data_IF_115951883472
#
_entry.id   IF_115951883472
#
_cell.length_a   1.000
_cell.length_b   1.000
_cell.length_c   1.000
_cell.angle_alpha   90.00
_cell.angle_beta   90.00
_cell.angle_gamma   90.00
#
_symmetry.space_group_name_H-M   'P 1'
#
loop_
_entity.id
_entity.type
_entity.pdbx_description
1 polymer ?
#
# COMPACT_ATOMS: atom_id res chain seq x y z
N UNK A 1 -9.94 -8.40 3.64
CA UNK A 1 -9.23 -8.01 2.52
C UNK A 1 -9.97 -7.64 0.77
N UNK A 2 -10.23 -6.46 0.75
CA UNK A 2 -11.31 -5.91 -0.14
C UNK A 2 -10.87 -5.56 -1.61
N UNK A 3 -10.69 -7.41 -1.89
CA UNK A 3 -10.02 -7.68 -3.67
C UNK A 3 -10.54 -7.41 -4.43
N UNK A 4 -10.47 -6.49 -5.20
CA UNK A 4 -11.44 -6.58 -6.65
C UNK A 4 -12.32 -5.34 -6.18
N UNK A 5 -12.45 -4.35 -5.03
CA UNK A 5 -13.79 -3.37 -4.74
C UNK A 5 -13.42 -2.16 -5.12
N UNK A 6 -12.02 -2.03 -5.27
CA UNK A 6 -11.40 -0.48 -5.62
C UNK A 6 -10.45 -0.54 -6.40
N UNK A 7 -10.33 0.29 -7.43
CA UNK A 7 -9.43 0.28 -8.53
C UNK A 7 -7.84 0.59 -8.49
N UNK A 8 -7.59 1.16 -7.10
CA UNK A 8 -6.21 0.69 -6.56
C UNK A 8 -5.81 -0.65 -5.92
N UNK A 9 -6.90 -1.20 -5.32
CA UNK A 9 -6.81 -2.24 -5.29
C UNK A 9 -6.38 -3.68 -6.58
N UNK A 10 -6.85 -3.06 -7.61
CA UNK A 10 -6.61 -4.06 -8.80
C UNK A 10 -5.00 -3.78 -9.30
N UNK A 11 -4.99 -2.54 -9.38
CA UNK A 11 -3.37 -1.91 -9.67
C UNK A 11 -2.34 -2.30 -8.60
N UNK A 12 -2.30 -2.33 -7.64
CA UNK A 12 -1.46 -2.86 -6.70
C UNK A 12 -1.35 -4.44 -7.23
N UNK A 13 -1.86 -5.15 -7.32
CA UNK A 13 -1.22 -6.57 -7.91
C UNK A 13 -0.19 -6.42 -9.00
N UNK A 14 -0.56 -5.43 -9.93
CA UNK A 14 0.87 -5.80 -10.83
C UNK A 14 2.07 -4.79 -10.12
N UNK A 15 1.92 -3.90 -8.94
CA UNK A 15 3.19 -3.51 -8.17
C UNK A 15 3.85 -4.43 -7.46
N UNK A 16 5.17 -4.72 -7.40
CA UNK A 16 5.78 -5.76 -7.21
C UNK A 16 6.19 -5.38 -5.21
N UNK A 17 5.39 -5.74 -4.40
CA UNK A 17 4.97 -5.32 -3.41
C UNK A 17 6.81 -5.06 -2.63
N UNK A 18 7.62 -5.90 -2.42
CA UNK A 18 9.08 -5.53 -2.04
C UNK A 18 9.80 -4.05 -2.75
N UNK A 19 9.37 -3.67 -3.55
CA UNK A 19 9.67 -2.59 -4.52
C UNK A 19 8.65 -1.40 -3.66
N UNK A 20 7.68 -1.58 -3.91
CA UNK A 20 7.00 -0.67 -2.42
C UNK A 20 7.13 -0.39 -1.24
N UNK A 21 7.20 -1.91 -0.79
CA UNK A 21 7.86 -1.17 0.64
C UNK A 21 9.28 -0.74 1.26
N UNK A 22 10.47 -1.07 0.02
CA UNK A 22 11.83 0.05 -0.35
C UNK A 22 11.40 1.31 -0.59
N UNK A 23 10.24 1.76 -1.45
CA UNK A 23 10.18 2.71 -1.22
C UNK A 23 9.53 3.74 0.43
N UNK A 24 8.49 2.89 0.62
CA UNK A 24 7.89 3.44 1.82
C UNK A 24 8.73 3.53 2.59
N UNK A 25 9.96 2.62 3.16
CA UNK A 25 10.86 2.46 4.58
C UNK A 25 11.63 3.81 3.63
N UNK A 26 12.18 4.13 2.28
CA UNK A 26 13.32 5.17 1.84
C UNK A 26 12.71 6.71 2.42
N UNK A 27 10.99 6.79 1.86
CA UNK A 27 10.72 8.11 1.95
C UNK A 27 10.02 8.35 3.48
N UNK A 28 10.17 7.02 4.75
CA UNK A 28 9.40 7.19 5.74
C UNK A 28 7.95 7.47 5.94
N UNK A 29 7.31 6.73 4.60
CA UNK A 29 5.75 6.77 4.51
C UNK A 29 4.86 6.07 6.02
N UNK A 30 5.17 5.52 6.44
CA UNK A 30 4.53 4.89 7.47
C UNK A 30 5.43 5.21 9.19
N UNK A 31 5.57 6.55 8.73
CA UNK A 31 5.90 7.44 9.97
C UNK A 31 5.11 7.60 10.93
N UNK A 32 5.23 7.54 12.04
CA UNK A 32 3.82 7.40 13.30
C UNK A 32 2.77 6.92 12.88
N UNK A 33 2.35 5.66 11.76
CA UNK A 33 1.18 4.97 11.47
C UNK A 33 1.04 4.12 12.65
N UNK A 34 -0.06 4.05 12.91
CA UNK A 34 -0.54 2.64 13.94
C UNK A 34 -1.14 1.63 12.94
N UNK A 35 -2.44 2.05 12.78
CA UNK A 35 -3.14 1.09 12.19
C UNK A 35 -3.64 1.21 10.48
N UNK A 36 -3.09 2.37 9.62
CA UNK A 36 -3.80 2.63 8.77
C UNK A 36 -2.11 3.04 7.59
N UNK A 37 -1.07 1.52 7.40
CA UNK A 37 -0.40 1.95 6.67
C UNK A 37 -0.42 2.08 5.50
N UNK A 38 0.66 2.55 4.45
CA UNK A 38 0.76 3.29 3.02
C UNK A 38 -0.36 2.19 2.01
N UNK A 39 0.33 1.01 2.36
CA UNK A 39 -0.15 -0.47 1.90
C UNK A 39 -1.61 -0.22 2.32
N UNK A 40 -1.84 -0.63 3.21
CA UNK A 40 -3.62 -0.59 3.31
C UNK A 40 -4.07 0.74 3.33
N UNK A 41 -3.73 1.83 2.83
CA UNK A 41 -4.36 2.83 2.48
C UNK A 41 -4.59 2.51 1.16
N UNK A 42 -3.69 2.20 0.04
CA UNK A 42 -3.55 2.05 -1.12
C UNK A 42 -4.23 1.13 -1.53
N UNK A 43 -5.07 -0.14 -0.93
CA UNK A 43 -6.41 -1.17 -0.63
C UNK A 43 -7.06 -1.28 -0.68
N UNK A 44 -7.59 0.55 0.47
CA UNK A 44 -8.91 0.96 0.70
C UNK A 44 -9.46 2.16 -0.33
N UNK A 45 -8.37 2.59 -1.25
CA UNK A 45 -8.84 4.16 -1.59
C UNK A 45 -8.94 3.51 -3.34
#
# INVERSE_FOLDING_TARGET
>A
MNQGKYVFSQVIEFIPRYQFDKLVRLYKGDWHVKNLNSYNHLLHL
#
